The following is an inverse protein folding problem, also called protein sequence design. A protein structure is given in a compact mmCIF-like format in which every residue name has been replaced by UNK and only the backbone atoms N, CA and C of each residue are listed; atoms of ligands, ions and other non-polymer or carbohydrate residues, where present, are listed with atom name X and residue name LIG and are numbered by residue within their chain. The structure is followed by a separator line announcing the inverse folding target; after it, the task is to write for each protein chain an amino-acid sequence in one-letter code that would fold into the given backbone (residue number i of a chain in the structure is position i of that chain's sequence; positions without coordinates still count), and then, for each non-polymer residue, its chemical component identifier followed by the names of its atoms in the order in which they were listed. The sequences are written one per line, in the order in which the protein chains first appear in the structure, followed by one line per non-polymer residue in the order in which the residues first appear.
data_IF_858675190371
#
_entry.id   IF_858675190371
#
_cell.length_a   1.000
_cell.length_b   1.000
_cell.length_c   1.000
_cell.angle_alpha   90.00
_cell.angle_beta   90.00
_cell.angle_gamma   90.00
#
_symmetry.space_group_name_H-M   'P 1'
#
loop_
_entity.id
_entity.type
_entity.pdbx_description
1 polymer ?
#
# COMPACT_ATOMS: atom_id res chain seq x y z
N UNK A 1 -18.51 -1.58 15.17
CA UNK A 1 -19.41 -0.89 14.61
C UNK A 1 -18.96 -0.52 12.93
N UNK A 2 -19.76 -0.18 11.82
CA UNK A 2 -18.88 -0.32 10.53
C UNK A 2 -18.46 1.17 10.23
N UNK A 3 -18.47 2.19 11.53
CA UNK A 3 -18.58 3.50 11.38
C UNK A 3 -17.51 3.66 13.05
N UNK A 4 -16.98 5.16 12.60
CA UNK A 4 -16.25 5.75 14.00
C UNK A 4 -17.15 5.61 15.22
N UNK A 5 -16.51 5.59 16.06
CA UNK A 5 -17.39 5.11 17.68
C UNK A 5 -18.74 6.23 17.58
N UNK A 6 -17.48 7.48 17.54
CA UNK A 6 -18.80 8.99 17.78
C UNK A 6 -19.85 9.29 16.96
N UNK A 7 -19.34 8.62 15.91
CA UNK A 7 -20.43 8.91 14.76
C UNK A 7 -20.67 7.83 13.85
N UNK A 8 -21.32 6.80 14.61
CA UNK A 8 -22.26 5.44 14.56
C UNK A 8 -23.80 6.32 14.70
N UNK A 9 -24.34 5.15 13.61
CA UNK A 9 -25.53 5.73 13.35
C UNK A 9 -26.85 6.17 14.52
N UNK A 10 -26.51 5.65 15.96
CA UNK A 10 -26.96 6.01 16.82
C UNK A 10 -26.88 7.21 17.46
N UNK A 11 -25.11 7.80 16.98
CA UNK A 11 -25.08 8.98 17.88
C UNK A 11 -25.43 10.12 16.64
N UNK A 12 -25.40 9.65 15.61
CA UNK A 12 -25.79 10.31 14.68
C UNK A 12 -27.46 10.45 14.73
N UNK A 13 -28.45 9.72 15.38
CA UNK A 13 -29.96 9.65 15.44
C UNK A 13 -30.21 10.45 16.64
N UNK A 14 -29.30 10.17 17.83
CA UNK A 14 -29.47 10.82 19.47
C UNK A 14 -29.28 12.08 19.02
N UNK A 15 -28.40 13.32 17.86
CA UNK A 15 -28.00 14.41 17.47
C UNK A 15 -29.02 14.71 16.74
N UNK A 16 -29.90 14.26 15.45
CA UNK A 16 -30.68 14.19 14.54
C UNK A 16 -29.64 14.58 12.84
N UNK A 17 -28.68 13.76 13.08
CA UNK A 17 -28.13 14.07 12.07
C UNK A 17 -26.89 15.57 11.99
N UNK A 18 -27.25 16.38 13.49
CA UNK A 18 -26.68 17.07 13.11
C UNK A 18 -24.33 16.97 13.70
N UNK A 19 -24.57 15.76 13.69
CA UNK A 19 -22.82 15.71 14.17
C UNK A 19 -22.43 15.40 12.45
N UNK A 20 -22.68 14.95 11.59
CA UNK A 20 -22.24 14.80 10.46
C UNK A 20 -22.16 16.79 9.65
N UNK A 21 -23.13 17.23 9.74
CA UNK A 21 -23.13 18.76 9.71
C UNK A 21 -22.02 19.60 10.17
N UNK A 22 -22.10 19.38 11.39
CA UNK A 22 -21.23 20.50 12.56
C UNK A 22 -19.54 19.78 12.10
N UNK A 23 -19.76 18.46 11.83
CA UNK A 23 -17.74 17.40 12.03
C UNK A 23 -17.19 17.83 10.71
N UNK A 24 -18.06 18.78 9.65
CA UNK A 24 -17.67 18.90 8.17
C UNK A 24 -16.35 17.74 7.52
N UNK A 25 -16.53 16.97 8.04
CA UNK A 25 -16.02 15.46 7.39
C UNK A 25 -16.93 14.43 7.41
N UNK A 26 -17.49 14.40 6.11
CA UNK A 26 -18.87 13.34 5.44
C UNK A 26 -18.69 12.06 5.82
N UNK A 27 -17.07 12.04 5.61
CA UNK A 27 -16.78 10.38 5.38
C UNK A 27 -16.92 9.84 7.40
N UNK A 28 -17.84 8.76 7.39
CA UNK A 28 -17.31 8.05 8.97
C UNK A 28 -17.38 6.87 9.27
N UNK A 29 -17.53 5.93 7.78
CA UNK A 29 -16.92 4.31 7.49
C UNK A 29 -15.98 4.01 7.72
N UNK A 30 -15.34 3.56 8.54
CA UNK A 30 -14.72 2.05 8.72
C UNK A 30 -14.53 1.19 7.76
N UNK A 31 -15.16 0.98 7.04
CA UNK A 31 -15.27 -0.01 6.42
C UNK A 31 -14.09 0.32 4.46
N UNK A 32 -13.30 -0.39 4.63
CA UNK A 32 -12.27 0.20 3.39
C UNK A 32 -11.35 1.07 3.82
N UNK A 33 -11.11 1.40 4.78
CA UNK A 33 -9.97 1.85 5.51
C UNK A 33 -8.69 1.06 5.81
N UNK A 34 -7.35 2.22 5.28
CA UNK A 34 -6.36 1.26 5.35
C UNK A 34 -5.70 1.01 6.65
N UNK A 35 -4.71 -0.03 6.70
CA UNK A 35 -4.07 0.07 7.86
C UNK A 35 -2.48 -0.44 7.58
N UNK A 36 -2.06 -1.33 7.62
CA UNK A 36 -0.85 -1.33 7.22
C UNK A 36 -0.18 -1.93 5.74
N UNK A 37 -1.58 -2.26 4.78
CA UNK A 37 -1.50 -2.18 3.77
C UNK A 37 -2.30 -1.35 2.70
N UNK A 38 -2.26 -1.09 1.80
CA UNK A 38 -2.70 -0.16 0.94
C UNK A 38 -2.34 -0.10 -0.21
N UNK A 39 -3.35 0.19 -1.37
CA UNK A 39 -2.92 0.42 -2.79
C UNK A 39 -1.73 1.36 -2.99
N UNK A 40 -0.62 0.72 -3.88
CA UNK A 40 0.38 2.02 -3.96
C UNK A 40 0.09 3.14 -5.09
N UNK A 41 -0.91 2.41 -6.32
CA UNK A 41 -1.26 3.06 -7.20
C UNK A 41 -2.35 3.79 -6.89
N UNK A 42 -3.32 3.70 -5.85
CA UNK A 42 -5.13 4.25 -6.00
C UNK A 42 -5.08 5.32 -4.86
N UNK A 43 -5.56 6.05 -4.89
CA UNK A 43 -6.51 7.22 -3.28
C UNK A 43 -6.64 5.84 -2.54
N UNK A 44 -6.90 6.24 -1.36
CA UNK A 44 -7.33 5.19 0.00
C UNK A 44 -7.93 6.10 0.92
N UNK A 45 -8.80 5.29 1.72
CA UNK A 45 -8.96 5.96 3.08
C UNK A 45 -8.60 5.48 4.17
N UNK A 46 -8.21 6.26 5.09
CA UNK A 46 -7.33 6.32 6.50
C UNK A 46 -8.05 6.81 7.55
N UNK A 47 -8.41 5.53 8.79
CA UNK A 47 -8.70 6.30 9.69
C UNK A 47 -7.39 7.16 10.68
N UNK A 48 -7.91 8.09 10.83
CA UNK A 48 -6.64 9.03 11.52
C UNK A 48 -6.87 8.89 12.79
N UNK A 49 -6.60 7.84 13.58
CA UNK A 49 -6.71 7.32 15.38
C UNK A 49 -8.63 7.34 15.55
N UNK A 50 -9.31 7.27 14.68
CA UNK A 50 -10.36 6.98 15.03
C UNK A 50 -11.02 8.59 14.81
N UNK A 51 -10.47 9.58 15.03
CA UNK A 51 -11.11 11.39 14.55
C UNK A 51 -12.14 11.48 13.68
N UNK A 52 -10.79 11.36 12.19
CA UNK A 52 -11.54 11.35 10.91
C UNK A 52 -11.50 10.44 10.13
N UNK A 53 -11.69 10.90 8.89
CA UNK A 53 -11.28 9.58 7.49
C UNK A 53 -10.46 10.40 6.81
N UNK A 54 -9.66 10.31 6.60
CA UNK A 54 -9.01 11.12 5.66
C UNK A 54 -8.82 10.41 4.48
N UNK A 55 -8.95 11.00 2.81
CA UNK A 55 -8.01 10.08 1.71
C UNK A 55 -6.92 10.56 1.24
N UNK A 56 -6.12 9.11 0.72
CA UNK A 56 -4.72 9.36 0.57
C UNK A 56 -5.13 10.35 -0.86
N UNK A 57 -4.21 11.41 -1.46
CA UNK A 57 -3.65 11.97 -2.65
C UNK A 57 -2.46 11.17 -2.84
N UNK A 58 -2.12 10.45 -4.05
CA UNK A 58 -0.92 9.87 -4.40
C UNK A 58 0.09 10.44 -4.92
N UNK A 59 0.77 10.86 -4.73
CA UNK A 59 2.26 11.47 -5.17
C UNK A 59 3.11 10.59 -5.74
N UNK A 60 4.47 11.25 -6.17
CA UNK A 60 5.22 10.87 -7.06
C UNK A 60 5.93 9.17 -7.34
N UNK A 61 6.36 8.64 -7.91
CA UNK A 61 7.60 7.54 -7.70
C UNK A 61 8.99 7.85 -6.83
N UNK A 62 8.97 7.38 -5.91
CA UNK A 62 10.29 7.54 -5.21
C UNK A 62 11.11 6.39 -4.57
N UNK A 63 12.03 6.55 -4.81
CA UNK A 63 13.11 5.30 -4.05
C UNK A 63 13.83 5.25 -2.76
N UNK A 64 13.41 4.76 -1.82
CA UNK A 64 13.89 5.08 -0.51
C UNK A 64 14.13 3.65 0.40
N UNK A 65 15.40 3.95 0.76
CA UNK A 65 16.61 2.56 0.67
C UNK A 65 16.75 1.81 -0.04
N UNK A 66 16.45 2.14 -1.18
CA UNK A 66 17.13 1.12 -2.08
C UNK A 66 15.51 -0.02 -2.70
N UNK A 67 14.13 0.65 -2.16
CA UNK A 67 13.02 0.34 -2.99
C UNK A 67 12.49 1.13 -3.80
N UNK A 68 11.70 0.92 -4.77
CA UNK A 68 10.54 1.95 -5.27
C UNK A 68 9.40 1.71 -4.10
N UNK A 69 9.00 2.68 -4.39
CA UNK A 69 7.82 3.33 -3.80
C UNK A 69 7.36 4.55 -4.29
N UNK A 70 5.97 4.05 -3.98
CA UNK A 70 4.84 5.84 -4.62
C UNK A 70 4.80 6.37 -2.95
N UNK A 71 5.11 7.70 -3.17
CA UNK A 71 4.36 8.77 -2.26
C UNK A 71 2.87 8.97 -2.13
N UNK A 72 2.17 9.00 -0.38
CA UNK A 72 0.98 9.47 -0.45
C UNK A 72 0.89 10.54 0.31
N UNK A 73 -0.15 11.20 0.37
CA UNK A 73 -0.43 12.57 1.33
C UNK A 73 -1.65 12.29 2.02
N UNK A 74 -2.01 12.50 2.79
CA UNK A 74 -3.53 12.43 3.92
C UNK A 74 -3.39 13.79 4.29
N UNK A 75 -3.89 14.56 4.24
CA UNK A 75 -4.22 16.17 4.71
C UNK A 75 -5.71 16.57 5.48
N UNK A 76 -6.12 16.48 6.68
CA UNK A 76 -7.02 16.98 7.15
C UNK A 76 -7.41 18.87 7.61
N UNK A 77 -8.03 19.40 6.55
CA UNK A 77 -7.88 20.55 6.99
C UNK A 77 -8.97 20.95 7.79
N UNK A 78 -8.18 21.53 9.23
CA UNK A 78 -8.88 21.97 10.40
C UNK A 78 -10.18 22.46 10.44
N UNK A 79 -10.47 23.33 9.04
CA UNK A 79 -11.89 23.68 9.20
C UNK A 79 -12.47 22.92 8.63
N UNK A 80 -11.96 21.86 8.17
CA UNK A 80 -13.32 20.50 7.89
C UNK A 80 -13.23 19.14 8.70
N UNK A 81 -12.66 19.68 9.88
CA UNK A 81 -12.66 18.61 10.87
C UNK A 81 -12.77 18.72 12.47
N UNK A 82 -14.17 19.30 12.56
CA UNK A 82 -14.17 19.71 14.12
C UNK A 82 -14.36 18.14 14.35
N UNK A 83 -14.27 17.87 15.89
CA UNK A 83 -14.30 16.47 16.71
C UNK A 83 -14.82 16.83 18.07
N UNK A 84 -15.00 17.98 18.57
CA UNK A 84 -16.00 17.90 19.56
C UNK A 84 -16.73 16.98 20.35
N UNK A 85 -17.88 16.84 19.43
CA UNK A 85 -18.56 15.12 19.35
C UNK A 85 -17.26 13.97 20.06
N UNK A 86 -17.00 13.86 19.78
CA UNK A 86 -15.98 12.60 19.64
C UNK A 86 -14.80 13.23 21.73
N UNK A 87 -15.24 14.50 21.92
CA UNK A 87 -14.58 14.64 22.81
C UNK A 87 -15.07 14.94 23.96
N UNK A 88 -16.44 15.41 23.59
CA UNK A 88 -17.75 15.10 25.01
C UNK A 88 -18.60 14.31 25.22
N UNK A 89 -18.48 13.03 23.86
CA UNK A 89 -18.80 12.02 24.19
C UNK A 89 -20.35 11.91 24.70
N UNK A 90 -21.08 13.15 24.52
CA UNK A 90 -22.59 12.62 25.99
C UNK A 90 -23.60 12.12 25.30
N UNK A 91 -23.47 11.87 23.80
CA UNK A 91 -24.76 10.89 23.02
C UNK A 91 -25.76 11.56 22.87
N UNK A 92 -25.82 13.01 23.30
CA UNK A 92 -26.88 13.54 23.21
C UNK A 92 -26.62 15.10 21.83
N UNK A 93 -27.49 16.09 21.55
CA UNK A 93 -27.27 17.35 21.27
C UNK A 93 -26.30 18.40 21.33
N UNK A 94 -25.77 17.68 22.56
CA UNK A 94 -25.05 18.37 23.29
C UNK A 94 -23.27 18.76 22.53
N UNK A 95 -23.33 16.94 21.78
CA UNK A 95 -21.94 17.07 21.11
C UNK A 95 -22.26 17.35 19.70
N UNK A 96 -23.26 18.56 18.98
CA UNK A 96 -23.40 19.03 17.93
C UNK A 96 -23.62 20.56 18.28
N UNK A 97 -23.73 20.99 19.08
CA UNK A 97 -23.76 22.43 20.13
C UNK A 97 -22.88 23.49 19.36
N UNK A 98 -22.81 24.11 18.73
CA UNK A 98 -21.94 24.88 18.51
C UNK A 98 -21.57 25.74 19.34
N UNK A 99 -19.75 25.17 19.33
CA UNK A 99 -18.93 25.63 20.19
C UNK A 99 -19.05 25.27 21.70
N UNK A 100 -19.83 24.31 21.95
CA UNK A 100 -19.72 22.87 23.60
C UNK A 100 -18.40 23.26 23.75
N UNK A 101 -17.20 22.37 22.70
CA UNK A 101 -16.39 22.21 23.05
C UNK A 101 -14.93 22.67 21.50
N UNK A 102 -15.22 23.86 21.34
CA UNK A 102 -14.57 23.90 19.31
C UNK A 102 -13.31 23.55 19.43
N UNK A 103 -13.10 22.12 18.99
CA UNK A 103 -11.94 21.56 19.05
C UNK A 103 -11.55 20.99 17.22
N UNK A 104 -10.83 21.39 16.76
CA UNK A 104 -10.65 20.96 15.52
C UNK A 104 -9.54 20.02 15.44
N UNK A 105 -9.25 19.75 14.28
CA UNK A 105 -8.44 19.01 14.14
C UNK A 105 -7.68 18.65 12.80
N UNK A 106 -6.26 19.29 12.65
CA UNK A 106 -5.31 18.65 11.46
C UNK A 106 -4.47 17.98 11.77
N UNK A 107 -4.21 17.04 10.44
CA UNK A 107 -3.58 15.57 9.98
C UNK A 107 -2.74 16.17 9.09
N UNK A 108 -1.42 15.82 9.09
CA UNK A 108 -0.64 15.64 7.90
C UNK A 108 0.38 14.30 7.97
N UNK A 109 -0.35 13.64 7.33
CA UNK A 109 0.61 12.64 6.65
C UNK A 109 0.73 11.61 5.90
N UNK A 110 1.90 11.55 5.69
CA UNK A 110 3.43 10.95 4.65
C UNK A 110 3.73 9.43 4.47
N UNK A 111 2.84 9.04 3.67
CA UNK A 111 3.18 7.64 3.55
C UNK A 111 3.62 7.28 2.34
N UNK A 112 4.80 6.59 2.35
CA UNK A 112 5.54 5.23 1.37
C UNK A 112 5.42 3.93 0.94
N UNK A 113 4.05 3.23 -0.07
CA UNK A 113 3.43 2.38 -0.34
C UNK A 113 4.70 1.62 -1.50
N UNK A 114 5.38 0.65 -1.38
CA UNK A 114 5.59 -0.62 -2.15
C UNK A 114 4.88 -1.02 -2.72
N UNK A 115 4.48 -1.04 -4.09
CA UNK A 115 3.81 -1.90 -5.24
C UNK A 115 3.63 -3.21 -5.10
N UNK A 116 4.03 -3.60 -4.54
CA UNK A 116 4.47 -5.14 -5.08
C UNK A 116 4.06 -5.96 -4.06
N UNK A 117 4.04 -5.75 -2.71
CA UNK A 117 3.70 -6.18 -1.73
C UNK A 117 2.47 -5.43 -1.04
N UNK A 118 2.29 -4.31 -1.86
CA UNK A 118 1.23 -3.06 -0.88
C UNK A 118 1.54 -2.85 0.62
N UNK A 119 2.96 -3.01 1.04
CA UNK A 119 3.03 -2.26 2.44
C UNK A 119 3.28 -1.29 2.21
N UNK A 120 3.18 -0.67 3.72
CA UNK A 120 3.34 0.71 4.11
C UNK A 120 4.64 0.80 4.49
N UNK A 121 5.73 1.09 4.25
CA UNK A 121 7.21 0.74 4.35
C UNK A 121 7.09 2.01 4.96
N UNK A 122 7.05 3.17 4.91
CA UNK A 122 7.09 4.67 5.45
C UNK A 122 6.07 5.40 6.35
N UNK A 123 6.07 5.75 7.38
CA UNK A 123 4.48 6.30 7.30
C UNK A 123 4.92 7.62 8.82
N UNK A 124 5.32 8.71 8.32
CA UNK A 124 4.96 10.30 9.60
C UNK A 124 3.97 10.69 9.48
N UNK A 125 3.36 10.85 10.32
CA UNK A 125 2.11 11.57 11.05
C UNK A 125 2.35 12.02 11.61
N UNK A 126 1.54 14.14 11.51
CA UNK A 126 1.68 14.74 12.08
C UNK A 126 0.10 15.11 12.60
N UNK A 127 -0.36 15.43 13.77
CA UNK A 127 -1.71 15.27 14.14
C UNK A 127 -1.66 16.45 15.18
N UNK A 128 -2.16 17.80 14.82
CA UNK A 128 -2.62 19.00 15.60
C UNK A 128 -3.98 19.01 16.19
N UNK A 129 -4.38 19.40 17.28
CA UNK A 129 -5.63 19.80 17.87
C UNK A 129 -5.19 21.51 18.07
N UNK A 130 -6.17 22.16 17.01
CA UNK A 130 -6.44 23.55 17.46
C UNK A 130 -7.61 23.70 18.20
N UNK A 131 -7.50 24.55 19.03
CA UNK A 131 -9.20 25.35 20.40
C UNK A 131 -9.22 26.95 19.50
N UNK A 132 -10.41 26.52 19.61
CA UNK A 132 -11.25 28.19 19.18
C UNK A 132 -11.16 28.62 20.67
N UNK A 133 -10.64 30.16 20.26
CA UNK A 133 -10.31 30.68 21.46
C UNK A 133 -11.72 31.35 21.82
N UNK A 134 -12.16 31.76 21.17
CA UNK A 134 -13.43 32.97 20.73
C UNK A 134 -14.64 32.37 21.59
N UNK A 135 -14.87 31.35 22.21
CA UNK A 135 -15.48 30.37 23.26
C UNK A 135 -16.58 30.19 22.47
N UNK A 136 -17.89 30.03 23.66
CA UNK A 136 -18.69 29.12 23.29
C UNK A 136 -20.09 29.91 22.49
N UNK A 137 -20.64 29.04 21.41
CA UNK A 137 -21.41 29.46 19.82
C UNK A 137 -20.74 29.99 19.16
N UNK A 138 -19.19 30.10 19.03
CA UNK A 138 -18.56 30.57 18.22
C UNK A 138 -18.20 29.08 16.99
N UNK A 139 -18.24 29.37 15.35
CA UNK A 139 -17.81 28.74 14.75
C UNK A 139 -17.29 29.11 13.77
N UNK A 140 -16.35 28.00 12.61
CA UNK A 140 -15.72 29.04 11.53
C UNK A 140 -14.54 29.75 11.86
N UNK A 141 -13.69 29.43 13.22
CA UNK A 141 -12.72 30.52 13.11
C UNK A 141 -11.89 30.75 12.02
N UNK A 142 -10.74 31.81 12.04
CA UNK A 142 -10.42 32.32 10.92
C UNK A 142 -9.17 31.71 10.70
N UNK A 143 -8.85 30.66 9.69
CA UNK A 143 -7.19 29.72 10.07
C UNK A 143 -6.17 30.89 9.04
N UNK A 144 -6.47 31.81 8.69
CA UNK A 144 -5.40 33.21 8.14
C UNK A 144 -4.22 32.87 9.25
N UNK A 145 -3.23 33.41 8.52
CA UNK A 145 -1.49 33.34 9.22
C UNK A 145 -1.98 35.02 10.11
N UNK A 146 -1.73 34.57 11.16
CA UNK A 146 -1.28 35.26 12.52
C UNK A 146 -2.78 35.56 12.79
N UNK A 147 -3.69 35.15 12.15
CA UNK A 147 -5.58 35.08 13.43
C UNK A 147 -4.52 34.18 14.80
N UNK A 148 -5.53 34.53 16.04
CA UNK A 148 -5.46 34.62 17.19
C UNK A 148 -7.13 33.64 17.45
N UNK A 149 -7.85 33.44 16.88
CA UNK A 149 -8.92 33.04 16.66
C UNK A 149 -8.72 31.24 17.14
N UNK A 150 -7.71 30.51 16.57
CA UNK A 150 -7.26 29.11 17.18
C UNK A 150 -6.33 28.80 17.58
N UNK A 151 -5.69 27.97 18.72
CA UNK A 151 -4.45 28.01 19.16
C UNK A 151 -3.92 26.64 19.06
N UNK A 152 -3.38 25.86 19.06
CA UNK A 152 -2.51 24.83 19.05
C UNK A 152 -2.45 24.10 20.59
N UNK A 153 -3.18 23.16 21.37
CA UNK A 153 -2.94 22.32 22.15
C UNK A 153 -2.55 21.73 22.64
N UNK A 154 -2.90 20.61 21.34
CA UNK A 154 -1.85 19.21 21.67
C UNK A 154 -1.28 18.77 20.35
N UNK A 155 -0.22 18.28 19.85
CA UNK A 155 0.53 17.97 18.87
C UNK A 155 0.95 16.03 18.83
N UNK A 156 0.86 15.69 18.04
CA UNK A 156 1.37 13.90 17.51
C UNK A 156 2.15 14.18 16.86
N UNK A 157 3.28 13.56 17.24
CA UNK A 157 4.39 13.08 15.45
C UNK A 157 4.62 11.34 15.92
N UNK A 158 3.96 11.20 15.04
CA UNK A 158 4.43 9.82 15.19
C UNK A 158 5.40 9.02 13.68
N UNK A 159 6.37 8.61 13.82
CA UNK A 159 7.17 8.07 12.87
C UNK A 159 6.96 6.64 12.71
N UNK A 160 7.44 5.94 11.85
CA UNK A 160 7.44 4.62 11.54
C UNK A 160 8.19 4.73 9.99
N UNK A 161 9.32 3.83 9.86
CA UNK A 161 10.41 3.48 8.70
C UNK A 161 10.61 1.98 8.89
N UNK A 162 10.84 1.37 7.74
CA UNK A 162 11.66 0.21 7.64
C UNK A 162 13.38 0.30 8.04
N UNK A 163 13.95 -0.63 9.05
CA UNK A 163 15.14 -0.25 9.02
C UNK A 163 15.54 -0.70 7.78
N UNK A 164 17.07 -0.27 8.20
CA UNK A 164 18.03 -0.25 6.56
C UNK A 164 18.66 -2.32 6.73
N UNK A 165 18.71 -2.49 7.23
CA UNK A 165 18.73 -4.72 7.70
C UNK A 165 17.49 -5.14 6.97
N UNK A 166 16.47 -4.57 7.57
CA UNK A 166 14.93 -4.75 6.80
C UNK A 166 15.05 -4.38 5.68
N UNK A 167 15.52 -3.63 5.23
CA UNK A 167 15.09 -3.31 3.74
C UNK A 167 16.23 -3.91 2.49
N UNK A 168 17.33 -3.98 3.38
CA UNK A 168 18.44 -4.62 2.18
C UNK A 168 17.28 -6.63 2.03
N UNK A 169 17.20 -6.90 3.27
CA UNK A 169 16.73 -7.73 2.97
C UNK A 169 15.32 -8.43 2.00
N UNK A 170 14.72 -7.64 2.31
CA UNK A 170 13.17 -7.26 1.40
C UNK A 170 13.88 -7.07 -0.18
N UNK A 171 14.68 -6.19 -0.22
CA UNK A 171 14.80 -5.75 -1.63
C UNK A 171 15.82 -7.11 -2.30
N UNK A 172 16.76 -7.80 -1.84
CA UNK A 172 17.03 -9.26 -1.80
C UNK A 172 15.66 -10.57 -2.28
N UNK A 173 14.77 -10.59 -1.15
CA UNK A 173 13.73 -11.24 -1.03
C UNK A 173 12.90 -11.35 -2.33
N UNK A 174 12.71 -9.87 -2.65
CA UNK A 174 11.47 -9.20 -3.42
C UNK A 174 12.13 -8.94 -4.98
N UNK A 175 12.31 -7.71 -4.53
CA UNK A 175 12.60 -6.67 -5.58
C UNK A 175 13.45 -7.68 -7.15
N UNK A 176 14.49 -8.34 -6.54
CA UNK A 176 15.62 -8.57 -7.01
C UNK A 176 14.90 -10.15 -7.85
N UNK A 177 13.94 -10.63 -7.52
CA UNK A 177 13.59 -11.72 -7.74
C UNK A 177 12.07 -11.56 -8.09
N UNK A 178 11.89 -10.43 -9.05
CA UNK A 178 11.05 -10.02 -10.25
C UNK A 178 11.83 -9.28 -11.64
N UNK A 179 13.23 -9.86 -11.99
CA UNK A 179 13.82 -9.89 -13.23
C UNK A 179 13.46 -11.28 -14.07
N UNK A 180 13.70 -11.19 -15.11
CA UNK A 180 14.04 -12.20 -15.91
C UNK A 180 14.33 -13.94 -15.67
N UNK A 181 15.32 -13.88 -14.13
CA UNK A 181 14.97 -14.98 -13.61
C UNK A 181 14.28 -15.17 -12.57
N UNK A 182 13.41 -14.68 -12.04
CA UNK A 182 12.91 -14.82 -10.86
C UNK A 182 12.34 -15.55 -10.02
N UNK A 183 12.26 -17.08 -10.65
CA UNK A 183 12.33 -18.35 -10.30
C UNK A 183 13.64 -19.17 -9.78
N UNK A 184 14.71 -18.51 -9.77
CA UNK A 184 15.61 -18.70 -9.16
C UNK A 184 16.41 -18.30 -8.12
N UNK A 185 15.93 -17.28 -7.43
CA UNK A 185 16.12 -16.83 -6.37
C UNK A 185 17.70 -16.37 -5.96
N UNK A 186 18.35 -15.30 -7.58
CA UNK A 186 19.21 -14.89 -7.35
C UNK A 186 19.61 -13.10 -6.48
N UNK A 187 18.83 -13.02 -5.52
CA UNK A 187 18.77 -11.69 -4.48
C UNK A 187 19.69 -12.27 -3.40
N UNK A 188 20.63 -10.85 -2.78
CA UNK A 188 21.13 -11.30 -1.62
C UNK A 188 22.62 -11.82 -1.79
N UNK A 189 23.52 -12.39 -0.84
CA UNK A 189 24.82 -12.67 -0.41
C UNK A 189 24.67 -13.58 -1.17
N UNK A 190 24.04 -14.39 -1.57
CA UNK A 190 23.78 -16.11 -2.24
C UNK A 190 23.62 -15.82 -3.64
N UNK A 191 23.13 -15.20 -3.87
CA UNK A 191 22.85 -14.40 -5.03
C UNK A 191 24.06 -14.88 -6.39
N UNK A 192 24.97 -14.03 -6.26
CA UNK A 192 26.31 -14.20 -7.47
C UNK A 192 26.57 -15.19 -7.76
N UNK A 193 26.72 -16.64 -5.88
CA UNK A 193 27.33 -17.44 -6.51
C UNK A 193 25.99 -18.39 -7.24
N UNK A 194 25.00 -18.50 -6.76
CA UNK A 194 23.74 -19.59 -7.78
C UNK A 194 23.86 -18.94 -8.89
N UNK A 195 23.85 -17.30 -9.57
CA UNK A 195 23.86 -16.78 -10.59
C UNK A 195 24.80 -17.85 -11.85
N UNK A 196 25.94 -17.72 -11.18
CA UNK A 196 27.00 -18.52 -11.65
C UNK A 196 26.85 -20.11 -12.16
N UNK A 197 26.37 -20.76 -11.07
CA UNK A 197 25.87 -22.35 -10.72
C UNK A 197 24.82 -22.65 -12.04
N UNK A 198 23.78 -21.90 -11.90
CA UNK A 198 22.65 -22.01 -13.25
C UNK A 198 23.45 -21.30 -14.30
N UNK A 199 24.15 -20.42 -14.48
CA UNK A 199 24.52 -20.16 -16.08
C UNK A 199 25.64 -21.16 -16.61
N UNK A 200 26.17 -22.22 -15.73
CA UNK A 200 27.22 -22.98 -16.16
C UNK A 200 25.74 -24.36 -16.19
N UNK A 201 24.97 -24.50 -15.55
CA UNK A 201 23.80 -25.38 -15.98
C UNK A 201 23.18 -25.50 -16.79
N UNK A 202 22.63 -24.13 -17.41
CA UNK A 202 22.21 -23.53 -18.79
C UNK A 202 22.61 -24.29 -19.77
N UNK A 203 24.12 -23.59 -19.83
CA UNK A 203 25.30 -24.12 -20.79
C UNK A 203 25.09 -25.25 -21.39
N UNK A 204 25.15 -26.44 -20.29
CA UNK A 204 25.19 -27.60 -20.10
C UNK A 204 23.72 -28.34 -20.59
N UNK A 205 23.33 -27.52 -20.63
CA UNK A 205 22.15 -28.03 -21.42
C UNK A 205 21.58 -27.75 -22.83
N UNK A 206 22.24 -26.63 -23.33
CA UNK A 206 22.46 -26.08 -24.31
C UNK A 206 23.22 -26.70 -25.86
N UNK A 207 24.27 -27.38 -24.89
CA UNK A 207 25.53 -28.22 -25.05
C UNK A 207 25.00 -29.71 -25.71
N UNK A 208 24.20 -30.11 -24.53
CA UNK A 208 23.73 -31.29 -24.18
C UNK A 208 22.89 -31.38 -25.47
N UNK A 209 21.62 -30.53 -25.99
CA UNK A 209 20.88 -30.50 -26.73
C UNK A 209 21.51 -30.31 -28.09
N UNK A 210 22.35 -29.14 -28.25
CA UNK A 210 23.07 -29.17 -29.43
C UNK A 210 23.94 -30.60 -30.06
N UNK A 211 24.58 -31.33 -28.97
CA UNK A 211 25.04 -32.28 -29.20
C UNK A 211 24.18 -33.90 -29.63
N UNK A 212 22.99 -33.64 -28.81
CA UNK A 212 21.69 -34.71 -29.47
C UNK A 212 21.22 -34.25 -30.84
N UNK A 213 21.14 -32.81 -31.05
CA UNK A 213 20.80 -32.66 -32.47
C UNK A 213 21.00 -32.60 -33.79
N UNK A 214 22.93 -32.50 -33.18
CA UNK A 214 23.99 -33.06 -33.79
C UNK A 214 24.00 -34.27 -34.02
N UNK A 215 23.79 -35.25 -33.45
CA UNK A 215 23.90 -36.90 -33.28
C UNK A 215 22.36 -37.17 -34.29
N UNK A 216 21.61 -36.36 -34.04
CA UNK A 216 20.12 -36.74 -34.81
C UNK A 216 20.13 -36.08 -36.27
N UNK A 217 21.54 -35.48 -36.51
CA UNK A 217 21.27 -35.00 -38.60
C UNK A 217 21.67 -36.03 -38.55
N UNK A 218 22.92 -37.40 -38.08
CA UNK A 218 23.41 -38.47 -39.21
C UNK A 218 22.65 -39.44 -39.10
N UNK A 219 22.23 -40.05 -40.40
CA UNK A 219 21.31 -40.60 -41.24
C UNK A 219 21.54 -42.34 -39.71
N UNK A 220 23.04 -42.18 -40.22
CA UNK A 220 23.30 -43.93 -39.42
C UNK A 220 22.78 -43.82 -37.77
N UNK A 221 23.03 -42.97 -36.92
CA UNK A 221 22.27 -42.49 -35.59
C UNK A 221 20.84 -42.54 -35.93
N UNK A 222 20.02 -42.29 -36.81
CA UNK A 222 18.82 -41.80 -36.82
C UNK A 222 18.08 -43.43 -37.18
N UNK A 223 18.87 -44.27 -37.72
CA UNK A 223 18.42 -45.61 -38.00
C UNK A 223 18.94 -46.51 -36.97
N UNK A 224 19.93 -46.21 -36.37
CA UNK A 224 19.89 -46.66 -34.75
C UNK A 224 18.93 -46.60 -33.89
N UNK A 225 18.71 -44.98 -33.91
CA UNK A 225 18.09 -44.85 -32.68
C UNK A 225 16.45 -45.80 -32.85
N UNK A 226 15.81 -45.32 -34.53
CA UNK A 226 14.74 -46.39 -35.25
C UNK A 226 14.65 -48.07 -34.47
N UNK A 227 15.59 -48.77 -34.93
CA UNK A 227 15.74 -50.12 -34.39
C UNK A 227 15.71 -50.30 -33.23
N UNK A 228 15.99 -49.18 -31.89
CA UNK A 228 15.90 -48.95 -30.63
C UNK A 228 14.55 -49.07 -29.99
N UNK A 229 13.84 -48.18 -30.61
CA UNK A 229 12.47 -47.36 -30.40
C UNK A 229 11.59 -48.35 -31.00
N UNK A 230 11.72 -49.50 -31.93
CA UNK A 230 11.27 -50.56 -32.40
C UNK A 230 9.96 -50.21 -33.18
N UNK A 231 10.12 -48.82 -33.98
CA UNK A 231 9.11 -48.34 -35.07
C UNK A 231 9.46 -48.76 -36.61
N UNK A 232 9.04 -50.34 -37.29
CA UNK A 232 9.49 -50.56 -38.42
C UNK A 232 8.53 -49.37 -39.24
N UNK A 233 9.24 -49.59 -40.38
CA UNK A 233 9.39 -48.65 -41.65
C UNK A 233 7.90 -48.84 -42.16
N UNK A 234 6.73 -48.28 -42.00
CA UNK A 234 5.37 -48.86 -43.22
C UNK A 234 5.72 -49.17 -44.50
N UNK A 235 5.94 -49.86 -44.67
CA UNK A 235 5.47 -50.57 -46.55
C UNK A 235 4.47 -50.43 -47.13
N UNK A 236 4.09 -49.17 -47.57
CA UNK A 236 3.34 -48.76 -48.56
C UNK A 236 3.81 -49.16 -49.66
N UNK A 237 3.30 -50.27 -50.07
CA UNK A 237 3.28 -50.86 -51.99
C UNK A 237 2.54 -49.83 -52.81
N UNK A 238 3.13 -50.05 -53.85
CA UNK A 238 2.46 -49.60 -55.06
C UNK A 238 1.33 -50.78 -55.11
N UNK A 239 0.32 -50.68 -55.49
CA UNK A 239 -0.97 -51.22 -56.41
C UNK A 239 -1.10 -50.07 -57.56
N UNK A 240 -0.53 -50.53 -58.48
CA UNK A 240 -1.26 -50.18 -59.60
C UNK A 240 -1.73 -52.26 -60.37
N UNK A 241 -3.03 -52.17 -60.34
CA UNK A 241 -3.65 -53.55 -61.39
C UNK A 241 -5.03 -52.55 -61.06
#
# INVERSE_FOLDING_TARGET
TPYLTWRSDHREDATQGLQSAHAGNSDRSLSGTVGGLASATDPFNLNVAGYAIGTSTQGDKVTYKGIEMYEHSVVLDPSNTQIQGKLLGTGTFVDSLPGALPVYLEANIDLKVEPVSTAIMYGKAEVIFHLDTRGPGSINPDWSEGSTETMPVFEIHTFSEIDDDAAGNFTAAVTDNMGAWGWTNFGGDAGGALAILHTVIAAMYVISIGLLGYGLSDQAAREQIKGLLGREPDDISDESE
#
